data_IF_082718671188
#
_entry.id   IF_082718671188
#
_cell.length_a   1.000
_cell.length_b   1.000
_cell.length_c   1.000
_cell.angle_alpha   90.00
_cell.angle_beta   90.00
_cell.angle_gamma   90.00
#
_symmetry.space_group_name_H-M   'P 1'
#
loop_
_entity.id
_entity.type
_entity.pdbx_description
1 polymer ?
#
# COMPACT_ATOMS: atom_id res chain seq x y z
N UNK A 1 -9.98 67.69 48.18
CA UNK A 1 -9.63 67.29 47.10
C UNK A 1 -9.55 65.42 46.55
N UNK A 2 -10.66 65.48 45.91
CA UNK A 2 -10.67 64.34 44.77
C UNK A 2 -11.07 62.75 44.65
N UNK A 3 -12.24 62.69 45.62
CA UNK A 3 -12.84 61.36 45.28
C UNK A 3 -13.33 60.99 43.76
N UNK A 4 -13.82 62.18 42.87
CA UNK A 4 -14.46 62.05 41.50
C UNK A 4 -14.29 62.08 40.79
N UNK A 5 -12.65 62.13 40.64
CA UNK A 5 -11.76 61.54 39.34
C UNK A 5 -10.92 60.56 39.71
N UNK A 6 -11.17 59.49 41.14
CA UNK A 6 -10.82 58.39 40.90
C UNK A 6 -11.84 57.59 40.19
N UNK A 7 -12.99 57.71 40.62
CA UNK A 7 -14.25 57.45 40.11
C UNK A 7 -14.34 56.91 38.65
N UNK A 8 -14.37 58.37 37.90
CA UNK A 8 -13.84 58.30 36.67
C UNK A 8 -12.85 57.62 36.01
N UNK A 9 -11.58 57.44 36.65
CA UNK A 9 -10.66 56.69 36.29
C UNK A 9 -10.95 55.12 36.00
N UNK A 10 -11.28 54.62 37.41
CA UNK A 10 -11.87 53.29 37.57
C UNK A 10 -12.48 53.35 35.71
N UNK A 11 -13.25 53.92 36.04
CA UNK A 11 -14.74 54.04 34.67
C UNK A 11 -14.45 53.64 33.68
N UNK A 12 -13.26 54.77 33.38
CA UNK A 12 -12.77 54.64 31.54
C UNK A 12 -11.83 53.93 31.80
N UNK A 13 -11.05 53.21 32.51
CA UNK A 13 -10.07 52.21 32.80
C UNK A 13 -11.41 50.47 32.45
N UNK A 14 -11.99 50.18 32.94
CA UNK A 14 -13.02 49.14 32.67
C UNK A 14 -13.45 48.84 30.84
N UNK A 15 -14.30 50.56 30.92
CA UNK A 15 -14.38 50.80 29.31
C UNK A 15 -13.30 50.49 28.33
N UNK A 16 -12.40 51.07 28.60
CA UNK A 16 -10.92 50.83 27.35
C UNK A 16 -10.41 49.09 27.65
N UNK A 17 -10.33 49.00 28.57
CA UNK A 17 -10.17 47.48 28.82
C UNK A 17 -11.56 46.38 28.17
N UNK A 18 -12.48 46.62 28.08
CA UNK A 18 -13.57 46.16 27.24
C UNK A 18 -13.56 46.26 25.85
N UNK A 19 -13.15 47.15 25.41
CA UNK A 19 -13.13 47.75 23.94
C UNK A 19 -11.50 47.13 23.31
N UNK A 20 -10.80 46.82 24.30
CA UNK A 20 -9.59 46.51 23.48
C UNK A 20 -9.63 45.08 23.47
N UNK A 21 -10.20 44.40 24.56
CA UNK A 21 -10.67 43.13 24.03
C UNK A 21 -11.65 42.61 23.11
N UNK A 22 -12.85 43.86 23.23
CA UNK A 22 -13.68 43.57 21.93
C UNK A 22 -12.88 43.31 20.22
N UNK A 23 -11.42 44.52 20.30
CA UNK A 23 -10.67 44.56 19.41
C UNK A 23 -10.19 43.58 18.77
N UNK A 24 -9.36 43.01 19.90
CA UNK A 24 -9.15 41.65 19.68
C UNK A 24 -9.47 40.70 19.55
N UNK A 25 -11.07 40.28 19.89
CA UNK A 25 -11.97 38.92 19.92
C UNK A 25 -12.16 38.90 18.27
N UNK A 26 -12.37 40.29 17.88
CA UNK A 26 -12.89 40.42 16.68
C UNK A 26 -11.88 39.92 15.26
N UNK A 27 -10.96 40.93 15.67
CA UNK A 27 -9.70 40.42 14.76
C UNK A 27 -9.26 39.07 15.08
N UNK A 28 -9.27 38.22 15.89
CA UNK A 28 -8.82 36.55 15.61
C UNK A 28 -9.64 35.67 15.68
N UNK A 29 -10.96 36.17 15.51
CA UNK A 29 -12.52 35.46 14.86
C UNK A 29 -12.31 34.86 13.46
N UNK A 30 -12.14 36.21 12.27
CA UNK A 30 -11.88 35.17 10.88
C UNK A 30 -10.26 34.07 10.81
N UNK A 31 -9.40 34.45 12.06
CA UNK A 31 -8.28 33.69 11.63
C UNK A 31 -9.01 32.38 12.39
N UNK A 32 -9.47 32.08 13.24
CA UNK A 32 -9.80 31.07 14.14
C UNK A 32 -10.89 29.92 12.98
N UNK A 33 -11.97 31.20 12.82
CA UNK A 33 -12.48 30.59 11.91
C UNK A 33 -12.16 29.69 10.40
N UNK A 34 -10.98 30.52 9.86
CA UNK A 34 -10.48 29.95 8.44
C UNK A 34 -9.80 28.67 8.95
N UNK A 35 -9.18 28.78 10.39
CA UNK A 35 -8.24 27.41 10.48
C UNK A 35 -9.14 26.99 11.09
N UNK A 36 -10.34 26.61 11.78
CA UNK A 36 -11.39 25.28 11.60
C UNK A 36 -11.90 24.66 10.79
N UNK A 37 -12.76 25.62 9.25
CA UNK A 37 -12.58 25.23 8.81
C UNK A 37 -11.83 23.99 7.94
N UNK A 38 -10.33 24.67 7.83
CA UNK A 38 -9.18 24.01 7.26
C UNK A 38 -8.81 22.96 8.16
N UNK A 39 -9.07 22.85 8.83
CA UNK A 39 -9.03 21.51 10.01
C UNK A 39 -9.76 20.31 10.08
N UNK A 40 -11.01 21.02 10.00
CA UNK A 40 -12.11 19.97 9.49
C UNK A 40 -11.96 19.12 7.72
N UNK A 41 -11.70 20.04 6.76
CA UNK A 41 -12.00 19.79 5.73
C UNK A 41 -10.78 18.73 5.33
N UNK A 42 -9.45 19.35 6.27
CA UNK A 42 -8.18 18.82 6.10
C UNK A 42 -8.59 16.58 6.73
N UNK A 43 -9.15 16.85 7.76
CA UNK A 43 -9.44 15.86 8.39
C UNK A 43 -10.50 14.85 7.97
N UNK A 44 -11.25 15.24 7.52
CA UNK A 44 -12.34 14.87 6.38
C UNK A 44 -11.67 14.53 4.81
N UNK A 45 -11.10 15.35 4.17
CA UNK A 45 -10.05 15.24 3.16
C UNK A 45 -8.71 14.02 2.82
N UNK A 46 -8.49 14.03 4.40
CA UNK A 46 -7.04 13.02 4.53
C UNK A 46 -7.85 11.79 4.74
N UNK A 47 -8.90 11.31 5.63
CA UNK A 47 -9.13 9.79 5.25
C UNK A 47 -9.62 9.62 3.64
N UNK A 48 -10.60 10.58 3.61
CA UNK A 48 -10.72 9.89 1.78
C UNK A 48 -9.55 9.94 0.90
N UNK A 49 -8.59 10.45 0.78
CA UNK A 49 -7.83 10.34 -0.03
C UNK A 49 -6.45 9.47 0.26
N UNK A 50 -6.17 9.11 1.08
CA UNK A 50 -5.15 8.53 1.78
C UNK A 50 -5.73 7.10 2.08
N UNK A 51 -6.70 6.34 2.04
CA UNK A 51 -7.34 5.26 2.70
C UNK A 51 -7.20 4.74 1.29
N UNK A 52 -7.78 5.63 -0.01
CA UNK A 52 -8.26 5.41 -1.17
C UNK A 52 -7.61 4.95 -1.85
N UNK A 53 -6.14 5.66 -2.13
CA UNK A 53 -5.28 5.72 -2.85
C UNK A 53 -4.23 4.38 -2.39
N UNK A 54 -4.29 4.12 -0.90
CA UNK A 54 -3.66 2.53 -0.23
C UNK A 54 -4.39 2.07 -0.81
N UNK A 55 -5.47 1.43 -1.29
CA UNK A 55 -6.99 0.27 -1.51
C UNK A 55 -6.53 0.07 -2.75
N UNK A 56 -6.06 1.35 -3.39
CA UNK A 56 -6.52 1.35 -5.17
C UNK A 56 -4.55 0.79 -5.14
N UNK A 57 -3.69 0.89 -4.73
CA UNK A 57 -2.13 0.40 -4.61
C UNK A 57 -2.35 -1.26 -4.14
N UNK A 58 -3.15 -1.35 -3.34
CA UNK A 58 -3.03 -2.99 -2.33
C UNK A 58 -4.15 -3.84 -3.74
N UNK A 59 -5.09 -2.99 -3.94
CA UNK A 59 -6.15 -4.04 -4.94
C UNK A 59 -4.86 -4.03 -6.51
N UNK A 60 -4.29 -3.45 -6.76
CA UNK A 60 -3.39 -2.96 -7.93
C UNK A 60 -2.37 -4.44 -7.56
N UNK A 61 -1.59 -4.08 -6.60
CA UNK A 61 -0.94 -5.32 -6.36
C UNK A 61 -1.59 -6.69 -6.40
N UNK A 62 -2.49 -7.09 -5.49
CA UNK A 62 -3.15 -8.35 -6.04
C UNK A 62 -3.42 -8.72 -7.00
N UNK A 63 -4.07 -7.68 -7.80
CA UNK A 63 -4.10 -7.94 -9.61
C UNK A 63 -2.74 -8.05 -9.88
N UNK A 64 -1.83 -8.03 -9.58
CA UNK A 64 -0.16 -7.88 -10.75
C UNK A 64 -0.27 -9.34 -9.88
N UNK A 65 -0.11 -10.28 -8.33
CA UNK A 65 0.26 -11.27 -8.02
C UNK A 65 -0.37 -12.33 -8.58
N UNK A 66 -1.63 -11.79 -9.07
CA UNK A 66 -2.89 -13.21 -9.45
C UNK A 66 -2.82 -13.16 -10.75
N UNK A 67 -2.05 -11.81 -11.90
CA UNK A 67 -2.07 -12.15 -12.79
C UNK A 67 -0.60 -12.84 -13.55
N UNK A 68 -0.02 -12.46 -12.42
CA UNK A 68 1.98 -12.98 -12.81
C UNK A 68 1.76 -14.72 -12.35
N UNK A 69 0.63 -14.89 -11.08
CA UNK A 69 0.46 -16.62 -10.90
C UNK A 69 -0.34 -17.18 -11.68
N UNK A 70 -1.44 -16.51 -12.42
CA UNK A 70 -2.34 -16.86 -13.30
C UNK A 70 -0.97 -17.68 -14.58
N UNK A 71 -0.23 -16.56 -15.50
CA UNK A 71 0.16 -16.71 -16.36
C UNK A 71 1.56 -18.00 -16.21
N UNK A 72 2.42 -17.87 -14.85
CA UNK A 72 2.95 -18.99 -14.65
C UNK A 72 2.37 -20.66 -14.35
N UNK A 73 0.99 -20.14 -14.04
CA UNK A 73 0.20 -21.57 -13.96
C UNK A 73 -0.32 -21.69 -15.81
N UNK A 74 -0.50 -21.17 -16.73
CA UNK A 74 -0.39 -21.34 -18.12
C UNK A 74 0.77 -21.84 -18.27
N UNK A 75 1.87 -21.73 -17.99
CA UNK A 75 3.34 -22.13 -18.54
C UNK A 75 3.37 -23.68 -18.25
N UNK A 76 3.10 -23.93 -16.76
CA UNK A 76 2.75 -25.05 -16.45
C UNK A 76 2.10 -26.23 -16.80
N UNK A 77 0.79 -25.79 -16.92
CA UNK A 77 -0.39 -26.34 -17.85
C UNK A 77 0.28 -26.32 -19.44
N UNK A 78 0.75 -25.64 -20.16
CA UNK A 78 1.05 -25.98 -21.54
C UNK A 78 2.26 -27.27 -21.42
N UNK A 79 3.30 -27.52 -20.25
CA UNK A 79 3.56 -28.22 -20.28
C UNK A 79 3.23 -29.34 -19.89
N UNK A 80 2.20 -29.47 -18.94
CA UNK A 80 1.69 -30.76 -18.75
C UNK A 80 0.50 -31.21 -20.24
N UNK A 81 0.47 -30.17 -20.46
CA UNK A 81 -0.74 -30.60 -21.93
C UNK A 81 0.13 -31.32 -23.25
N UNK A 82 1.58 -30.79 -23.35
CA UNK A 82 2.49 -30.68 -24.27
C UNK A 82 2.96 -32.51 -23.80
N UNK A 83 3.09 -33.05 -22.89
CA UNK A 83 4.11 -33.93 -22.70
C UNK A 83 3.46 -34.79 -22.25
N UNK A 84 3.86 -36.85 -22.46
CA UNK A 84 3.35 -37.10 -21.53
C UNK A 84 3.60 -37.63 -20.10
N UNK A 85 3.39 -37.90 -19.26
CA UNK A 85 3.77 -38.46 -17.75
C UNK A 85 5.09 -39.33 -18.01
N UNK A 86 4.95 -40.25 -18.77
CA UNK A 86 6.31 -40.86 -18.85
C UNK A 86 7.64 -40.27 -19.36
N UNK A 87 7.29 -38.90 -20.46
CA UNK A 87 8.28 -38.28 -20.79
C UNK A 87 8.37 -37.36 -19.67
N UNK A 88 7.86 -36.69 -18.66
CA UNK A 88 8.07 -36.08 -17.33
C UNK A 88 8.61 -36.59 -16.25
N UNK A 89 8.36 -38.01 -16.34
CA UNK A 89 9.03 -39.23 -14.89
C UNK A 89 10.68 -38.94 -15.61
N UNK A 90 10.69 -38.90 -17.10
CA UNK A 90 12.29 -39.35 -17.29
C UNK A 90 13.44 -37.63 -16.79
N UNK A 91 14.30 -38.17 -15.59
CA UNK A 91 15.23 -36.48 -15.02
C UNK A 91 15.29 -35.92 -16.11
N UNK A 92 16.16 -36.61 -17.15
CA UNK A 92 16.91 -35.43 -18.32
C UNK A 92 15.94 -34.62 -19.21
N UNK A 93 14.64 -35.29 -19.42
CA UNK A 93 13.86 -34.74 -20.29
C UNK A 93 13.11 -33.54 -19.01
N UNK A 94 12.87 -33.83 -17.63
CA UNK A 94 13.02 -32.98 -16.81
C UNK A 94 13.69 -31.83 -16.81
N UNK A 95 15.12 -31.99 -16.79
CA UNK A 95 16.26 -31.17 -16.46
C UNK A 95 15.78 -29.92 -17.77
N UNK A 96 15.99 -30.58 -18.82
CA UNK A 96 15.97 -29.90 -20.39
C UNK A 96 14.60 -28.74 -20.08
N UNK A 97 13.20 -29.64 -19.59
CA UNK A 97 12.13 -28.30 -19.38
C UNK A 97 12.79 -27.52 -18.56
N UNK A 98 12.75 -27.69 -17.27
CA UNK A 98 13.32 -26.53 -16.22
C UNK A 98 14.14 -25.71 -16.54
N UNK A 99 15.08 -26.00 -17.22
CA UNK A 99 16.41 -25.31 -18.19
C UNK A 99 15.73 -24.26 -19.55
N UNK A 100 14.88 -24.62 -19.91
CA UNK A 100 14.16 -24.31 -20.96
C UNK A 100 12.81 -22.83 -20.28
N UNK A 101 12.51 -23.48 -19.13
CA UNK A 101 11.38 -22.65 -18.61
C UNK A 101 12.56 -21.30 -17.46
N UNK A 102 13.84 -21.54 -17.72
CA UNK A 102 14.68 -20.74 -16.77
C UNK A 102 15.24 -19.75 -18.13
N UNK A 103 15.36 -20.61 -19.22
CA UNK A 103 16.07 -19.40 -20.36
C UNK A 103 14.76 -18.61 -20.81
N UNK A 104 13.68 -18.79 -20.73
CA UNK A 104 12.39 -17.91 -20.85
C UNK A 104 12.09 -16.90 -19.84
N UNK A 105 12.05 -17.16 -18.80
CA UNK A 105 11.15 -16.76 -17.78
C UNK A 105 12.39 -16.39 -16.23
N UNK A 106 13.48 -17.00 -16.49
CA UNK A 106 14.42 -16.07 -15.55
C UNK A 106 14.86 -17.46 -14.41
N UNK A 107 14.88 -16.57 -13.13
CA UNK A 107 14.58 -18.03 -11.91
C UNK A 107 13.62 -17.65 -11.66
N UNK A 108 12.34 -17.56 -12.00
CA UNK A 108 11.08 -17.49 -11.77
C UNK A 108 10.79 -19.30 -11.31
N UNK A 109 10.83 -19.93 -12.04
CA UNK A 109 10.99 -21.42 -12.32
C UNK A 109 12.31 -21.97 -10.99
N UNK A 110 11.84 -22.39 -10.10
CA UNK A 110 13.39 -22.34 -9.10
C UNK A 110 13.84 -24.18 -9.14
N UNK A 111 12.56 -24.99 -9.28
CA UNK A 111 12.45 -26.52 -9.22
C UNK A 111 11.16 -26.80 -9.82
N UNK A 112 11.59 -28.05 -10.48
CA UNK A 112 10.35 -28.79 -11.33
C UNK A 112 10.00 -30.21 -11.03
N UNK A 113 8.97 -30.39 -10.55
CA UNK A 113 8.78 -31.79 -9.83
C UNK A 113 6.96 -32.55 -10.55
N UNK A 114 7.53 -33.63 -10.39
CA UNK A 114 6.54 -34.82 -11.20
C UNK A 114 5.51 -35.59 -9.66
N UNK A 115 4.30 -35.66 -9.13
CA UNK A 115 3.67 -36.15 -8.24
C UNK A 115 2.70 -37.01 -9.07
N UNK A 116 3.08 -38.52 -8.83
CA UNK A 116 2.03 -39.13 -9.13
C UNK A 116 0.65 -39.23 -8.57
N UNK A 117 -0.41 -39.88 -9.28
CA UNK A 117 -1.65 -39.69 -8.89
C UNK A 117 -1.98 -40.11 -7.42
N UNK A 118 -0.89 -41.42 -6.58
CA UNK A 118 -0.81 -41.20 -5.25
C UNK A 118 0.02 -40.48 -3.97
N UNK A 119 0.23 -39.76 -5.02
CA UNK A 119 0.40 -38.21 -3.67
C UNK A 119 2.64 -38.85 -4.08
N UNK A 120 3.16 -39.65 -4.59
CA UNK A 120 4.52 -40.08 -4.68
C UNK A 120 4.98 -39.11 -5.34
N UNK A 121 5.91 -38.54 -4.77
CA UNK A 121 6.89 -37.52 -6.37
C UNK A 121 8.17 -38.34 -6.99
N UNK A 122 8.21 -38.69 -8.34
CA UNK A 122 8.58 -39.40 -8.98
C UNK A 122 9.83 -39.25 -9.57
N UNK A 123 9.65 -37.61 -9.80
CA UNK A 123 10.93 -37.10 -10.70
C UNK A 123 10.90 -35.41 -10.01
N UNK A 124 12.38 -35.11 -9.43
CA UNK A 124 12.28 -34.16 -9.22
C UNK A 124 13.77 -33.32 -9.75
N UNK A 125 13.72 -32.01 -10.16
CA UNK A 125 15.19 -30.92 -10.46
C UNK A 125 14.76 -29.94 -9.37
N UNK A 126 15.81 -29.66 -9.30
CA UNK A 126 16.30 -27.81 -8.60
C UNK A 126 17.82 -27.21 -8.97
N UNK A 127 17.39 -26.28 -9.89
CA UNK A 127 18.71 -24.93 -10.14
C UNK A 127 20.01 -26.09 -9.64
N UNK A 128 20.45 -26.45 -10.32
CA UNK A 128 21.94 -26.38 -9.37
C UNK A 128 22.39 -24.53 -9.50
N UNK A 129 22.37 -23.90 -8.54
CA UNK A 129 23.39 -22.71 -8.44
C UNK A 129 25.22 -23.50 -8.53
N UNK A 130 25.33 -23.07 -10.06
CA UNK A 130 26.68 -22.97 -10.00
C UNK A 130 27.35 -22.40 -9.25
N UNK A 131 28.07 -22.78 -8.27
CA UNK A 131 29.02 -22.04 -7.40
C UNK A 131 30.15 -22.05 -8.33
N UNK A 132 30.45 -21.43 -8.77
CA UNK A 132 31.67 -20.89 -9.35
C UNK A 132 32.87 -20.26 -7.98
#
# INVERSE_FOLDING_TARGET
>A
MDKSKREHHDYYHSLTRNMLLTVIIVSFTPMILVGGIILYQFQTSYHEKVHAHLEELVQKHKQNIDSFLKEKLGDIRFLADNFTFEELRDETCLTDKLESLQKEFGLVFVDLGVISENGIQIAFNVTKQKHE
#
